data_IF_692129064368
#
_entry.id   IF_692129064368
#
_cell.length_a   1.000
_cell.length_b   1.000
_cell.length_c   1.000
_cell.angle_alpha   90.00
_cell.angle_beta   90.00
_cell.angle_gamma   90.00
#
_symmetry.space_group_name_H-M   'P 1'
#
loop_
_entity.id
_entity.type
_entity.pdbx_description
1 polymer ?
#
# COMPACT_ATOMS: atom_id res chain seq x y z
N UNK A 1 51.10 -36.02 -0.27
CA UNK A 1 50.75 -34.88 0.23
C UNK A 1 49.63 -33.75 -0.69
N UNK A 2 48.78 -34.47 -1.63
CA UNK A 2 48.44 -33.83 -2.20
C UNK A 2 46.78 -33.40 -2.13
N UNK A 3 46.07 -34.10 -1.25
CA UNK A 3 44.30 -34.08 -0.81
C UNK A 3 44.26 -32.82 -0.13
N UNK A 4 44.96 -32.10 -0.05
CA UNK A 4 44.56 -30.67 0.84
C UNK A 4 44.34 -29.82 0.21
N UNK A 5 45.25 -29.62 -0.50
CA UNK A 5 45.17 -28.78 -1.63
C UNK A 5 44.01 -28.28 -2.70
N UNK A 6 43.90 -29.44 -3.33
CA UNK A 6 42.54 -29.75 -4.07
C UNK A 6 41.22 -29.44 -3.57
N UNK A 7 41.07 -30.10 -2.16
CA UNK A 7 39.76 -29.53 -1.35
C UNK A 7 39.82 -28.16 -1.10
N UNK A 8 40.80 -27.70 -0.72
CA UNK A 8 40.74 -26.09 -0.76
C UNK A 8 40.58 -25.34 -2.00
N UNK A 9 41.01 -25.64 -3.00
CA UNK A 9 40.67 -24.94 -4.20
C UNK A 9 39.21 -25.07 -4.83
N UNK A 10 38.98 -26.11 -4.43
CA UNK A 10 37.28 -26.12 -4.43
C UNK A 10 36.40 -26.02 -3.48
N UNK A 11 36.76 -25.26 -2.42
CA UNK A 11 35.65 -24.95 -1.26
C UNK A 11 35.93 -23.38 -1.70
N UNK A 12 36.76 -22.74 -2.06
CA UNK A 12 37.11 -20.99 -2.46
C UNK A 12 36.50 -21.01 -3.95
N UNK A 13 36.52 -21.53 -4.51
CA UNK A 13 35.72 -21.77 -6.17
C UNK A 13 34.09 -22.08 -6.10
N UNK A 14 33.99 -22.88 -5.18
CA UNK A 14 32.36 -23.02 -4.94
C UNK A 14 32.26 -21.73 -3.85
N UNK A 15 32.98 -21.00 -3.06
CA UNK A 15 32.41 -19.85 -2.06
C UNK A 15 32.49 -18.52 -2.96
N UNK A 16 33.45 -18.51 -4.05
CA UNK A 16 33.38 -17.42 -5.11
C UNK A 16 32.13 -17.21 -5.76
N UNK A 17 31.59 -18.83 -6.34
CA UNK A 17 30.03 -18.92 -7.26
C UNK A 17 29.52 -18.51 -6.59
N UNK A 18 29.58 -18.94 -5.47
CA UNK A 18 27.99 -18.86 -3.88
C UNK A 18 28.16 -17.28 -4.00
N UNK A 19 28.68 -16.51 -3.46
CA UNK A 19 28.80 -15.18 -3.67
C UNK A 19 28.90 -14.64 -4.47
N UNK A 20 28.84 -14.86 -5.96
CA UNK A 20 28.99 -14.28 -6.94
C UNK A 20 27.04 -14.34 -7.33
N UNK A 21 26.31 -15.72 -7.11
CA UNK A 21 25.20 -15.77 -7.16
C UNK A 21 24.42 -14.82 -5.80
N UNK A 22 24.66 -15.01 -4.98
CA UNK A 22 23.74 -14.10 -4.10
C UNK A 22 23.83 -12.51 -4.37
N UNK A 23 24.76 -12.05 -4.65
CA UNK A 23 24.89 -10.96 -4.97
C UNK A 23 24.10 -10.31 -6.29
N UNK A 24 23.94 -11.65 -7.42
CA UNK A 24 23.16 -11.18 -8.78
C UNK A 24 21.92 -11.69 -8.66
N UNK A 25 21.46 -12.08 -7.63
CA UNK A 25 19.67 -12.08 -7.26
C UNK A 25 18.95 -11.22 -7.13
N UNK A 26 19.63 -10.14 -6.35
CA UNK A 26 18.98 -8.89 -6.16
C UNK A 26 18.06 -8.24 -7.21
N UNK A 27 18.82 -8.51 -8.36
CA UNK A 27 18.53 -7.99 -10.06
C UNK A 27 17.34 -8.68 -10.23
N UNK A 28 16.70 -9.50 -10.58
CA UNK A 28 15.54 -9.93 -11.03
C UNK A 28 14.43 -10.36 -9.77
N UNK A 29 15.08 -9.98 -8.50
CA UNK A 29 13.63 -9.95 -7.39
C UNK A 29 13.13 -8.07 -8.04
N UNK A 30 13.77 -7.10 -8.51
CA UNK A 30 13.27 -6.13 -8.78
C UNK A 30 12.28 -5.86 -9.90
N UNK A 31 11.26 -5.36 -9.14
CA UNK A 31 9.29 -5.61 -10.07
C UNK A 31 10.30 -3.88 -10.75
N UNK A 32 10.16 -4.32 -11.98
CA UNK A 32 10.31 -2.19 -12.48
C UNK A 32 9.28 -1.82 -12.63
N UNK A 33 9.24 -0.55 -11.92
CA UNK A 33 7.87 0.26 -11.91
C UNK A 33 7.53 -0.17 -13.41
N UNK A 34 6.00 -0.51 -13.11
CA UNK A 34 5.01 -0.05 -14.45
C UNK A 34 3.65 0.64 -14.04
N UNK A 35 3.52 1.59 -15.35
CA UNK A 35 2.28 2.58 -15.10
C UNK A 35 1.40 1.46 -15.38
N UNK A 36 0.06 1.82 -14.32
CA UNK A 36 -0.88 0.95 -14.08
C UNK A 36 -2.19 2.10 -14.09
N UNK A 37 -3.45 1.59 -14.30
CA UNK A 37 -5.20 2.34 -14.08
C UNK A 37 -5.39 1.55 -12.84
N UNK A 38 -5.53 2.29 -11.95
CA UNK A 38 -6.35 1.03 -10.58
C UNK A 38 -7.65 1.42 -10.53
N UNK A 39 -8.13 0.24 -10.57
CA UNK A 39 -9.57 0.35 -10.32
C UNK A 39 -9.91 0.08 -9.24
N UNK A 40 -10.18 1.29 -7.68
CA UNK A 40 -9.96 0.92 -6.82
C UNK A 40 -12.24 0.91 -6.63
N UNK A 41 -12.23 0.06 -6.01
CA UNK A 41 -13.68 0.17 -5.21
C UNK A 41 -13.72 0.27 -3.56
N UNK A 42 -14.25 1.25 -3.25
CA UNK A 42 -14.51 1.45 -1.63
C UNK A 42 -15.28 0.39 -1.25
N UNK A 43 -14.79 -0.40 -0.02
CA UNK A 43 -15.79 -0.58 0.57
C UNK A 43 -15.51 -0.26 2.19
N UNK A 44 -17.37 0.60 2.34
CA UNK A 44 -17.51 1.52 3.21
C UNK A 44 -18.29 0.71 4.47
N UNK A 45 -17.16 0.25 5.86
CA UNK A 45 -18.44 -0.51 7.11
C UNK A 45 -18.48 1.16 7.88
N UNK A 46 -18.50 2.31 7.57
CA UNK A 46 -18.56 3.38 8.04
C UNK A 46 -19.71 3.60 8.05
N UNK A 47 -20.54 4.48 9.47
CA UNK A 47 -21.33 5.81 8.98
C UNK A 47 -21.02 7.03 8.11
N UNK A 48 -20.41 7.21 7.30
CA UNK A 48 -19.69 8.25 6.76
C UNK A 48 -20.15 8.15 5.32
N UNK A 49 -20.67 8.69 4.43
CA UNK A 49 -21.14 9.17 3.17
C UNK A 49 -19.84 8.76 2.62
N UNK A 50 -20.01 8.14 1.21
CA UNK A 50 -18.57 8.01 0.46
C UNK A 50 -17.95 9.16 -0.30
N UNK A 51 -18.61 10.28 -0.35
CA UNK A 51 -17.76 11.42 -0.50
C UNK A 51 -17.35 11.47 1.06
N UNK A 52 -16.93 11.04 1.51
CA UNK A 52 -16.13 11.94 2.62
C UNK A 52 -14.89 10.91 2.26
N UNK A 53 -14.67 10.13 1.38
CA UNK A 53 -13.61 8.91 1.36
C UNK A 53 -12.67 9.96 0.56
N UNK A 54 -11.81 9.48 0.07
CA UNK A 54 -10.66 9.85 -1.29
C UNK A 54 -9.22 8.71 -0.92
N UNK A 55 -9.32 8.68 -2.15
CA UNK A 55 -7.50 7.54 -2.36
C UNK A 55 -6.72 8.47 -2.52
N UNK A 56 -5.31 7.93 -2.06
CA UNK A 56 -4.21 9.08 -1.79
C UNK A 56 -3.40 7.60 -2.22
N UNK A 57 -2.26 8.09 -3.76
CA UNK A 57 -0.97 7.87 -3.45
C UNK A 57 0.15 8.17 -2.22
N UNK A 58 0.56 7.51 -1.95
CA UNK A 58 1.10 7.51 -0.79
C UNK A 58 3.16 8.37 -1.43
N UNK A 59 3.08 7.48 -2.35
CA UNK A 59 4.36 7.80 -3.07
C UNK A 59 4.41 9.72 -3.90
N UNK A 60 3.40 9.80 -4.39
CA UNK A 60 2.91 11.40 -5.20
C UNK A 60 2.51 12.06 -4.16
N UNK A 61 1.23 11.79 -3.37
CA UNK A 61 0.41 12.20 -2.51
C UNK A 61 -0.62 13.03 -3.23
N UNK A 62 -0.80 12.23 -4.40
CA UNK A 62 -1.97 12.90 -5.37
C UNK A 62 -3.76 12.23 -4.62
N UNK A 63 -4.21 12.89 -4.78
CA UNK A 63 -6.00 12.67 -4.22
C UNK A 63 -6.58 12.38 -5.60
N UNK A 64 -7.90 11.55 -5.16
CA UNK A 64 -8.90 11.09 -6.14
C UNK A 64 -10.13 10.62 -5.50
N UNK A 65 -11.08 11.66 -5.94
CA UNK A 65 -12.15 11.24 -4.94
C UNK A 65 -12.99 9.71 -5.80
N UNK A 66 -13.78 8.99 -5.31
CA UNK A 66 -14.49 8.54 -4.98
C UNK A 66 -16.21 9.03 -6.41
N UNK A 67 -16.51 7.89 -7.28
CA UNK A 67 -17.60 7.98 -7.52
C UNK A 67 -18.58 7.15 -8.05
N UNK A 68 -19.72 7.46 -7.23
CA UNK A 68 -20.21 5.82 -7.17
C UNK A 68 -19.93 4.46 -6.44
N UNK A 69 -19.08 4.50 -5.57
CA UNK A 69 -18.28 3.56 -5.26
C UNK A 69 -17.01 3.16 -6.03
N UNK A 70 -16.54 3.74 -6.73
CA UNK A 70 -15.59 3.80 -7.48
C UNK A 70 -14.65 4.79 -7.77
N UNK A 71 -12.99 4.75 -7.71
CA UNK A 71 -11.79 5.61 -8.13
C UNK A 71 -10.94 4.79 -9.25
N UNK A 72 -10.85 5.52 -9.95
CA UNK A 72 -9.68 5.15 -11.36
C UNK A 72 -8.23 6.06 -11.09
N UNK A 73 -7.22 5.62 -11.08
CA UNK A 73 -6.35 6.42 -10.03
C UNK A 73 -5.27 5.71 -11.43
N UNK A 74 -4.36 6.61 -11.96
CA UNK A 74 -3.53 6.32 -12.78
C UNK A 74 -2.08 6.35 -12.18
N UNK A 75 -1.34 5.69 -11.36
CA UNK A 75 0.01 5.27 -10.46
C UNK A 75 0.95 4.04 -11.54
N UNK A 76 1.43 3.88 -10.44
CA UNK A 76 2.56 2.99 -10.67
C UNK A 76 2.54 1.67 -9.66
N UNK A 77 2.59 0.15 -9.97
CA UNK A 77 2.55 -1.08 -9.51
C UNK A 77 3.32 -1.07 -8.03
N UNK A 78 4.47 0.00 -7.98
CA UNK A 78 5.33 -0.01 -7.11
C UNK A 78 4.69 1.12 -6.13
N UNK A 79 4.13 1.26 -6.41
CA UNK A 79 3.26 2.71 -5.21
C UNK A 79 2.08 1.79 -4.53
N UNK A 80 1.81 2.90 -3.22
CA UNK A 80 0.88 1.94 -2.50
C UNK A 80 -0.42 2.94 -2.16
N UNK A 81 -1.64 3.01 -2.52
CA UNK A 81 -2.76 3.99 -2.14
C UNK A 81 -3.42 3.50 -0.72
N UNK A 82 -4.01 4.80 0.03
CA UNK A 82 -4.83 4.05 0.88
C UNK A 82 -5.86 5.18 0.98
N UNK A 83 -6.53 5.03 2.02
CA UNK A 83 -7.81 5.71 1.97
C UNK A 83 -7.56 7.33 3.05
N UNK A 84 -8.14 8.51 2.56
CA UNK A 84 -8.02 9.37 2.89
C UNK A 84 -9.03 9.90 3.04
N UNK A 85 -9.33 11.42 4.50
CA UNK A 85 -10.75 11.86 4.18
C UNK A 85 -10.67 13.01 3.27
N UNK A 86 -11.86 13.47 3.04
CA UNK A 86 -12.14 14.51 1.80
C UNK A 86 -11.51 16.20 2.61
N UNK A 87 -10.87 16.90 1.94
CA UNK A 87 -10.31 18.42 2.25
C UNK A 87 -11.35 19.09 3.47
N UNK A 88 -12.31 18.54 4.11
CA UNK A 88 -13.84 19.33 4.55
C UNK A 88 -13.62 18.40 5.94
N UNK A 89 -12.44 17.86 5.89
CA UNK A 89 -12.20 16.70 7.47
C UNK A 89 -11.10 17.29 7.66
N UNK A 90 -10.06 18.21 7.34
CA UNK A 90 -8.86 18.29 7.38
C UNK A 90 -8.15 18.26 8.73
N UNK A 91 -9.30 18.56 10.43
CA UNK A 91 -9.07 18.09 11.51
C UNK A 91 -8.98 16.92 11.83
N UNK A 92 -9.00 16.03 11.39
CA UNK A 92 -8.66 14.32 11.34
C UNK A 92 -8.19 13.87 9.86
N UNK A 93 -7.06 13.38 10.97
CA UNK A 93 -5.92 12.33 9.93
C UNK A 93 -6.61 11.10 9.78
N UNK A 94 -7.22 11.13 8.86
CA UNK A 94 -7.34 9.16 8.70
C UNK A 94 -6.57 8.54 7.86
N UNK A 95 -6.20 7.72 8.23
CA UNK A 95 -5.24 6.61 6.82
C UNK A 95 -5.55 5.73 6.76
N UNK A 96 -6.08 5.07 5.84
CA UNK A 96 -6.51 3.75 6.11
C UNK A 96 -5.52 2.79 5.99
N UNK A 97 -5.30 1.19 5.87
CA UNK A 97 -4.22 0.65 5.42
C UNK A 97 -3.85 0.37 4.27
N UNK A 98 -2.22 1.18 4.29
CA UNK A 98 -1.63 1.12 2.97
C UNK A 98 -1.64 -0.38 1.89
N UNK A 99 -2.23 -0.23 0.74
CA UNK A 99 -2.67 -1.35 0.14
C UNK A 99 -2.13 -1.00 -1.18
N UNK A 100 -0.81 -2.18 -1.98
CA UNK A 100 -0.03 -2.37 -3.12
C UNK A 100 -1.04 -2.17 -4.15
N UNK A 101 -0.71 -1.39 -5.18
CA UNK A 101 -1.25 -1.12 -5.99
C UNK A 101 -1.48 -1.84 -7.06
N UNK A 102 -2.47 -2.63 -7.49
CA UNK A 102 -3.06 -3.66 -8.58
C UNK A 102 -4.17 -3.11 -9.55
N UNK A 103 -4.53 -3.63 -10.78
CA UNK A 103 -5.46 -3.29 -11.81
C UNK A 103 -6.97 -2.74 -11.08
N UNK A 104 -7.31 -3.55 -10.11
CA UNK A 104 -8.66 -3.89 -9.67
C UNK A 104 -8.45 -4.36 -8.15
N UNK A 105 -8.81 -2.93 -7.21
CA UNK A 105 -8.26 -3.54 -5.82
C UNK A 105 -9.40 -2.83 -5.16
N UNK A 106 -9.63 -3.19 -3.75
CA UNK A 106 -10.42 -2.79 -2.93
C UNK A 106 -9.57 -2.07 -1.84
N UNK A 107 -10.19 -0.83 -1.19
CA UNK A 107 -10.00 0.29 -0.29
C UNK A 107 -11.08 -0.45 0.89
N UNK A 108 -10.91 -0.75 2.33
CA UNK A 108 -12.11 -0.86 3.46
C UNK A 108 -11.71 0.56 4.41
N UNK A 109 -12.73 0.93 4.06
CA UNK A 109 -12.64 1.93 5.69
C UNK A 109 -13.67 1.15 7.16
N UNK A 110 -12.98 0.96 7.42
CA UNK A 110 -12.86 -0.35 9.00
C UNK A 110 -12.75 1.18 10.09
N UNK A 111 -14.56 1.38 10.64
CA UNK A 111 -14.29 2.40 11.63
C UNK A 111 -14.62 1.61 13.21
N UNK A 112 -14.79 0.19 13.38
CA UNK A 112 -14.84 -0.57 14.36
C UNK A 112 -14.04 -1.36 14.88
N UNK A 113 -12.18 -1.32 14.50
CA UNK A 113 -11.29 -2.06 14.83
C UNK A 113 -10.31 -1.61 15.89
N UNK A 114 -9.97 0.01 16.24
CA UNK A 114 -9.18 0.75 17.00
C UNK A 114 -10.49 1.42 17.90
N UNK A 115 -9.64 0.80 19.54
CA UNK A 115 -10.73 1.77 20.58
C UNK A 115 -10.27 3.34 20.71
N UNK A 116 -9.07 3.29 20.09
CA UNK A 116 -8.89 5.01 19.52
C UNK A 116 -9.66 5.46 18.86
N UNK A 117 -9.91 4.83 17.19
CA UNK A 117 -11.10 5.40 16.64
C UNK A 117 -12.35 5.51 16.97
N UNK A 118 -12.85 4.68 17.68
CA UNK A 118 -14.18 4.97 18.17
C UNK A 118 -14.45 6.45 18.94
N UNK A 119 -13.75 6.54 19.89
CA UNK A 119 -14.12 7.73 20.13
C UNK A 119 -14.04 8.83 19.48
N UNK A 120 -12.94 9.20 18.06
CA UNK A 120 -12.90 10.02 16.96
C UNK A 120 -14.04 9.70 15.93
N UNK A 121 -14.76 8.63 15.78
CA UNK A 121 -15.72 8.42 14.96
C UNK A 121 -17.28 8.78 15.51
N UNK A 122 -17.26 8.58 16.81
CA UNK A 122 -17.96 8.99 18.09
C UNK A 122 -18.32 10.61 18.09
N UNK A 123 -17.04 11.52 17.80
CA UNK A 123 -17.11 12.98 17.84
C UNK A 123 -17.34 13.59 16.46
N UNK A 124 -17.06 12.57 15.58
CA UNK A 124 -17.02 13.08 13.93
C UNK A 124 -18.75 12.89 13.62
N UNK A 125 -19.36 12.07 13.96
CA UNK A 125 -20.68 11.61 14.39
C UNK A 125 -21.89 12.22 14.45
N UNK A 126 -21.08 12.96 15.71
CA UNK A 126 -22.20 14.58 16.36
C UNK A 126 -21.95 15.45 15.31
N UNK A 127 -20.69 15.50 15.08
CA UNK A 127 -20.47 17.05 14.56
C UNK A 127 -20.90 16.80 12.78
N UNK A 128 -21.37 15.40 11.99
CA UNK A 128 -21.31 15.41 10.97
C UNK A 128 -22.97 14.91 10.93
N UNK A 129 -23.46 14.98 11.74
CA UNK A 129 -25.29 15.00 11.41
C UNK A 129 -25.93 13.86 10.44
N UNK A 130 -26.47 12.93 10.94
CA UNK A 130 -27.13 12.15 10.39
C UNK A 130 -28.31 12.53 10.04
N UNK A 131 -28.73 12.44 8.52
CA UNK A 131 -30.00 12.71 7.98
C UNK A 131 -29.78 11.40 7.11
#
# INVERSE_FOLDING_TARGET
>A
MALKTGALLAILGVGIVGVYMLMTLPQFLNVAPKPVVAHVQLVNNCPLRESAFRVQDLATGKITAFSGGYARVNTVNTHYLTLSLAKKYEDVVFSGTPVRVTENMKLTADCQTSEKENATFQSLRNSLGGQ
#
